data_IF_302552204889
#
_entry.id   IF_302552204889
#
_cell.length_a   1.000
_cell.length_b   1.000
_cell.length_c   1.000
_cell.angle_alpha   90.00
_cell.angle_beta   90.00
_cell.angle_gamma   90.00
#
_symmetry.space_group_name_H-M   'P 1'
#
loop_
_entity.id
_entity.type
_entity.pdbx_description
1 polymer ?
#
# COMPACT_ATOMS: atom_id res chain seq x y z
N UNK A 1 12.01 21.99 4.52
CA UNK A 1 11.57 21.01 4.64
C UNK A 1 10.95 19.89 4.17
N UNK A 2 9.56 20.24 3.54
CA UNK A 2 8.78 20.10 3.05
C UNK A 2 9.28 19.75 1.23
N UNK A 3 10.04 21.12 1.33
CA UNK A 3 10.28 20.75 -0.51
C UNK A 3 11.76 20.47 -0.53
N UNK A 4 12.39 19.63 0.30
CA UNK A 4 13.57 18.78 0.22
C UNK A 4 13.22 17.52 0.16
N UNK A 5 11.88 17.23 0.52
CA UNK A 5 11.00 15.99 0.02
C UNK A 5 10.93 15.81 -1.38
N UNK A 6 10.79 16.51 -2.06
CA UNK A 6 9.77 16.40 -3.25
C UNK A 6 11.90 16.64 -4.14
N UNK A 7 12.07 17.49 -3.93
CA UNK A 7 13.34 18.34 -4.58
C UNK A 7 14.68 17.56 -4.44
N UNK A 8 14.97 16.68 -2.96
CA UNK A 8 16.46 16.29 -2.51
C UNK A 8 16.10 14.82 -2.83
N UNK A 9 15.03 14.21 -2.10
CA UNK A 9 15.02 13.08 -1.98
C UNK A 9 13.88 12.07 -2.82
N UNK A 10 13.35 12.87 -3.96
CA UNK A 10 12.72 12.53 -5.01
C UNK A 10 11.42 11.79 -4.73
N UNK A 11 11.02 12.15 -3.38
CA UNK A 11 9.41 11.30 -3.15
C UNK A 11 8.80 12.25 -3.19
N UNK A 12 7.74 11.47 -4.32
CA UNK A 12 6.14 12.15 -4.65
C UNK A 12 4.75 11.96 -3.75
N UNK A 13 4.46 12.96 -2.87
CA UNK A 13 3.30 12.51 -2.04
C UNK A 13 2.08 12.24 -2.90
N UNK A 14 1.55 11.01 -2.66
CA UNK A 14 0.07 11.16 -3.39
C UNK A 14 -1.27 11.05 -2.67
N UNK A 15 -1.96 12.22 -2.94
CA UNK A 15 -3.04 12.28 -1.59
C UNK A 15 -4.28 10.74 -1.96
N UNK A 16 -5.04 10.97 -1.02
CA UNK A 16 -6.19 9.79 -1.23
C UNK A 16 -7.50 10.10 -2.07
N UNK A 17 -7.70 9.24 -2.89
CA UNK A 17 -8.70 9.25 -3.65
C UNK A 17 -9.79 8.71 -3.67
N UNK A 18 -10.76 8.79 -4.01
CA UNK A 18 -11.91 7.89 -4.15
C UNK A 18 -12.19 6.76 -4.85
N UNK A 19 -11.39 6.79 -5.78
CA UNK A 19 -10.97 5.12 -6.40
C UNK A 19 -10.62 4.59 -5.57
N UNK A 20 -9.26 4.88 -4.73
CA UNK A 20 -8.82 3.97 -3.36
C UNK A 20 -9.32 3.55 -2.32
N UNK A 21 -10.49 4.28 -2.16
CA UNK A 21 -11.61 3.72 -1.13
C UNK A 21 -12.93 3.19 -1.94
N UNK A 22 -12.78 3.04 -3.05
CA UNK A 22 -13.45 1.84 -3.83
C UNK A 22 -12.75 0.37 -3.79
N UNK A 23 -11.48 0.79 -3.95
CA UNK A 23 -10.25 -0.39 -3.60
C UNK A 23 -10.67 -1.04 -2.55
N UNK A 24 -10.16 0.11 -1.39
CA UNK A 24 -10.64 -0.57 -0.30
C UNK A 24 -11.84 -1.14 0.11
N UNK A 25 -13.07 -0.85 0.09
CA UNK A 25 -14.20 -1.13 0.40
C UNK A 25 -14.45 -2.75 -0.18
N UNK A 26 -13.78 -2.63 -1.43
CA UNK A 26 -13.97 -3.98 -1.52
C UNK A 26 -12.83 -5.57 -1.90
N UNK A 27 -11.22 -4.82 -0.90
CA UNK A 27 -10.81 -5.53 -0.85
C UNK A 27 -10.83 -6.79 0.27
N UNK A 28 -10.61 -8.15 0.18
CA UNK A 28 -11.03 -8.82 0.81
C UNK A 28 -9.80 -8.72 1.87
N UNK A 29 -10.17 -8.18 3.18
CA UNK A 29 -9.81 -7.81 3.95
C UNK A 29 -8.95 -9.11 4.93
N UNK A 30 -7.43 -9.42 4.91
CA UNK A 30 -7.61 -11.03 5.96
C UNK A 30 -7.66 -10.59 7.48
N UNK A 31 -8.82 -10.07 7.80
CA UNK A 31 -8.23 -10.13 8.99
C UNK A 31 -8.32 -11.61 10.18
N UNK A 32 -8.56 -12.80 9.50
CA UNK A 32 -8.13 -13.85 10.21
C UNK A 32 -6.75 -13.85 10.94
N UNK A 33 -5.70 -13.68 10.03
CA UNK A 33 -4.13 -13.58 9.87
C UNK A 33 -3.70 -12.46 11.04
N UNK A 34 -4.67 -11.43 11.39
CA UNK A 34 -4.55 -10.65 12.30
C UNK A 34 -4.07 -9.09 11.73
N UNK A 35 -4.38 -9.14 10.39
CA UNK A 35 -4.05 -8.14 9.19
C UNK A 35 -4.60 -7.12 9.71
N UNK A 36 -4.69 -6.08 10.78
CA UNK A 36 -5.74 -4.83 11.59
C UNK A 36 -5.74 -3.55 11.12
N UNK A 37 -4.75 -3.56 11.30
CA UNK A 37 -4.10 -1.61 10.73
C UNK A 37 -4.73 -0.97 9.51
N UNK A 38 -6.06 -0.39 10.09
CA UNK A 38 -6.85 0.37 8.82
C UNK A 38 -6.09 0.92 7.49
N UNK A 39 -4.14 1.58 8.61
CA UNK A 39 -3.43 2.49 7.68
C UNK A 39 -2.97 1.39 6.50
N UNK A 40 -2.22 0.26 7.79
CA UNK A 40 -1.94 -1.05 5.62
C UNK A 40 -3.00 -1.25 4.87
N UNK A 41 -4.13 -1.27 5.34
CA UNK A 41 -4.96 -1.27 3.76
C UNK A 41 -5.41 -0.08 3.45
N UNK A 42 -5.37 0.79 3.53
CA UNK A 42 -5.27 1.80 2.39
C UNK A 42 -4.02 1.79 1.75
N UNK A 43 -2.87 1.71 2.28
CA UNK A 43 -1.43 1.22 1.33
C UNK A 43 -1.67 0.38 0.47
N UNK A 44 -2.63 -1.02 0.79
CA UNK A 44 -2.84 -1.98 0.14
C UNK A 44 -3.51 -1.26 -1.37
N UNK A 45 -4.44 -0.75 -0.64
CA UNK A 45 -5.81 -0.32 -2.09
C UNK A 45 -5.05 0.96 -2.75
N UNK A 46 -4.66 1.77 -2.05
CA UNK A 46 -3.56 2.67 -2.61
C UNK A 46 -2.86 1.99 -4.07
N UNK A 47 -2.09 1.07 -3.72
CA UNK A 47 -1.07 0.77 -4.86
C UNK A 47 -1.54 -0.28 -5.29
N UNK A 48 -2.78 -1.32 -5.47
CA UNK A 48 -3.66 -1.70 -6.17
C UNK A 48 -4.20 -0.45 -6.95
N UNK A 49 -4.48 0.42 -6.71
CA UNK A 49 -5.34 1.17 -7.41
C UNK A 49 -4.29 2.05 -8.41
N UNK A 50 -3.54 2.42 -8.50
CA UNK A 50 -2.51 3.19 -8.87
C UNK A 50 -1.73 2.51 -9.69
N UNK A 51 -1.69 0.64 -9.50
CA UNK A 51 -0.44 0.06 -10.24
C UNK A 51 0.58 -0.06 -9.36
N UNK A 52 1.13 0.06 -8.51
CA UNK A 52 2.24 0.80 -7.91
C UNK A 52 2.85 -0.39 -7.34
N UNK A 53 4.46 -1.08 -7.29
CA UNK A 53 4.97 -1.69 -6.28
C UNK A 53 5.05 -1.34 -5.22
N UNK A 54 4.80 -1.95 -3.97
CA UNK A 54 4.37 -1.80 -2.71
C UNK A 54 6.16 -2.53 -2.14
N UNK A 55 7.01 -1.39 -1.61
CA UNK A 55 8.27 -2.00 -1.08
C UNK A 55 7.81 -1.97 0.62
N UNK A 56 8.01 -3.72 1.02
CA UNK A 56 7.82 -3.51 2.78
C UNK A 56 8.85 -4.94 3.42
N UNK A 57 9.06 -5.01 4.47
CA UNK A 57 9.69 -5.81 4.84
C UNK A 57 8.65 -6.39 5.61
N UNK A 58 7.55 -6.50 5.83
CA UNK A 58 6.16 -6.80 6.61
C UNK A 58 5.67 -8.08 5.96
N UNK A 59 5.80 -9.12 6.19
CA UNK A 59 5.65 -10.32 5.08
C UNK A 59 3.66 -10.48 5.17
N UNK A 60 2.84 -10.00 6.25
CA UNK A 60 1.51 -9.55 5.89
C UNK A 60 0.81 -8.84 4.94
N UNK A 61 2.11 -8.16 4.11
CA UNK A 61 1.18 -7.96 2.83
C UNK A 61 1.56 -9.11 1.73
N UNK A 62 2.14 -10.21 1.71
CA UNK A 62 1.91 -11.43 0.91
C UNK A 62 0.56 -12.04 0.77
N UNK A 63 -0.17 -11.91 1.67
CA UNK A 63 -1.75 -12.23 1.65
C UNK A 63 -2.54 -11.45 0.09
N UNK A 64 -2.08 -10.56 0.22
CA UNK A 64 -3.06 -9.88 -0.93
C UNK A 64 -2.00 -9.60 -2.15
N UNK A 65 -1.13 -10.75 -2.31
CA UNK A 65 -0.38 -11.05 -3.85
C UNK A 65 -1.75 -11.61 -4.67
N UNK A 66 -2.31 -12.66 -4.42
CA UNK A 66 -3.24 -12.72 -5.06
C UNK A 66 -4.44 -11.99 -5.28
N UNK A 67 -4.69 -10.54 -4.84
CA UNK A 67 -5.83 -9.64 -5.08
C UNK A 67 -4.43 -8.93 -5.93
N UNK A 68 -3.66 -9.21 -6.94
CA UNK A 68 -2.93 -8.17 -7.81
C UNK A 68 -2.20 -7.64 -6.99
N UNK A 69 -1.59 -7.43 -5.58
CA UNK A 69 -0.41 -7.11 -5.30
C UNK A 69 1.10 -7.10 -5.67
N UNK A 70 1.65 -6.14 -6.43
CA UNK A 70 3.23 -6.31 -6.83
C UNK A 70 3.89 -6.31 -5.63
N UNK A 71 4.52 -7.00 -4.44
CA UNK A 71 5.31 -6.38 -3.40
C UNK A 71 6.27 -6.46 -3.70
N UNK A 72 7.70 -5.97 -3.67
CA UNK A 72 9.10 -6.09 -3.39
C UNK A 72 9.13 -6.39 -1.80
N UNK A 73 9.85 -7.19 -1.53
CA UNK A 73 10.14 -7.71 0.22
C UNK A 73 11.68 -7.07 0.08
N UNK A 74 11.53 -5.84 0.69
CA UNK A 74 12.92 -5.82 1.07
C UNK A 74 13.22 -6.42 2.52
N UNK A 75 14.72 -7.58 2.20
CA UNK A 75 15.13 -7.90 3.81
C UNK A 75 15.76 -7.50 4.20
N UNK A 76 15.76 -7.44 5.13
CA UNK A 76 16.63 -6.84 6.36
C UNK A 76 17.96 -7.92 6.22
#
# INVERSE_FOLDING_TARGET
>A
MVTAIEKEYYIKNTPLKREHMGIYAHMEINESQGHKDPSDHVIIAHALTEHLPLISSDTRFELYRKQGLDLIVNKK
#
